data_IF_486322051992
#
_entry.id   IF_486322051992
#
_cell.length_a   1.000
_cell.length_b   1.000
_cell.length_c   1.000
_cell.angle_alpha   90.00
_cell.angle_beta   90.00
_cell.angle_gamma   90.00
#
_symmetry.space_group_name_H-M   'P 1'
#
loop_
_entity.id
_entity.type
_entity.pdbx_description
1 polymer ?
#
# COMPACT_ATOMS: atom_id res chain seq x y z
N UNK A 1 20.94 0.15 -3.14
CA UNK A 1 20.38 -0.69 -2.02
C UNK A 1 19.37 -0.35 -2.71
N UNK A 2 18.77 -1.56 -2.21
CA UNK A 2 17.77 -2.45 -3.00
C UNK A 2 16.18 -1.78 -2.44
N UNK A 3 15.75 -1.06 -3.59
CA UNK A 3 14.13 -0.55 -3.35
C UNK A 3 13.37 -0.80 -2.79
N UNK A 4 12.88 -1.28 -1.82
CA UNK A 4 12.00 -2.41 -1.17
C UNK A 4 10.52 -1.45 -0.85
N UNK A 5 10.92 0.23 -0.75
CA UNK A 5 9.88 1.57 -0.42
C UNK A 5 9.33 1.92 -1.69
N UNK A 6 8.20 2.06 -2.29
CA UNK A 6 7.71 2.40 -3.67
C UNK A 6 6.50 3.67 -3.06
N UNK A 7 6.84 5.12 -3.85
CA UNK A 7 5.87 5.93 -3.73
C UNK A 7 5.45 5.72 -5.04
N UNK A 8 3.93 5.56 -5.01
CA UNK A 8 2.81 5.81 -6.33
C UNK A 8 2.12 6.96 -6.43
N UNK A 9 3.07 8.10 -7.06
CA UNK A 9 1.81 9.18 -7.01
C UNK A 9 0.68 9.06 -7.64
N UNK A 10 0.03 10.02 -7.24
CA UNK A 10 -1.75 10.22 -8.15
C UNK A 10 -1.92 8.79 -8.72
N UNK A 11 -1.59 7.99 -7.48
CA UNK A 11 -3.21 6.64 -7.72
C UNK A 11 -4.64 6.75 -8.12
N UNK A 12 -4.67 8.13 -7.04
CA UNK A 12 -6.09 8.29 -7.55
C UNK A 12 -6.49 9.79 -8.45
N UNK A 13 -7.13 10.08 -9.10
CA UNK A 13 -7.51 11.59 -10.13
C UNK A 13 -8.13 12.41 -8.66
N UNK A 14 -8.22 13.89 -9.37
CA UNK A 14 -8.97 14.41 -8.63
C UNK A 14 -10.68 14.34 -8.70
N UNK A 15 -11.48 13.64 -9.58
CA UNK A 15 -12.27 13.47 -9.40
C UNK A 15 -12.80 12.26 -8.38
N UNK A 16 -12.01 11.20 -8.99
CA UNK A 16 -12.03 10.18 -7.47
C UNK A 16 -11.83 10.07 -6.53
N UNK A 17 -10.93 11.31 -5.92
CA UNK A 17 -10.88 11.86 -4.86
C UNK A 17 -11.89 12.82 -3.97
N UNK A 18 -12.22 13.52 -5.07
CA UNK A 18 -13.58 13.95 -4.56
C UNK A 18 -15.32 13.77 -4.36
N UNK A 19 -15.09 12.12 -4.62
CA UNK A 19 -16.44 11.44 -4.66
C UNK A 19 -15.89 10.45 -3.38
N UNK A 20 -14.65 10.17 -2.86
CA UNK A 20 -14.27 9.18 -1.72
C UNK A 20 -14.55 10.47 -0.38
N UNK A 21 -13.54 11.94 -0.80
CA UNK A 21 -14.05 12.42 -0.04
C UNK A 21 -15.55 13.20 0.08
N UNK A 22 -16.62 12.85 -0.23
CA UNK A 22 -18.21 12.83 -0.38
C UNK A 22 -18.48 11.72 0.64
N UNK A 23 -17.98 10.21 0.42
CA UNK A 23 -18.47 9.01 0.85
C UNK A 23 -17.53 8.77 2.50
N UNK A 24 -16.54 9.43 2.74
CA UNK A 24 -16.19 9.29 3.90
C UNK A 24 -16.74 10.09 5.00
N UNK A 25 -17.26 11.96 4.30
CA UNK A 25 -17.95 12.66 4.91
C UNK A 25 -19.07 12.07 5.81
N UNK A 26 -19.90 11.23 4.97
CA UNK A 26 -21.05 10.26 5.13
C UNK A 26 -20.53 9.21 6.18
N UNK A 27 -19.28 8.69 6.10
CA UNK A 27 -19.50 7.56 6.72
C UNK A 27 -19.09 7.56 8.42
N UNK A 28 -19.68 6.44 9.17
CA UNK A 28 -19.45 6.75 10.78
C UNK A 28 -18.64 5.92 10.88
N UNK A 29 -17.82 6.45 12.09
CA UNK A 29 -16.33 5.81 12.14
C UNK A 29 -16.34 5.11 13.70
N UNK A 30 -15.38 3.78 13.98
CA UNK A 30 -15.51 3.17 15.07
C UNK A 30 -13.52 3.04 15.62
N UNK A 31 -14.29 2.43 17.11
CA UNK A 31 -12.56 2.35 17.48
C UNK A 31 -12.26 1.37 16.11
N UNK A 32 -10.71 1.29 15.90
CA UNK A 32 -10.11 0.86 15.23
C UNK A 32 -9.15 0.14 15.66
N UNK A 33 -9.09 -0.29 16.71
CA UNK A 33 -8.55 -1.47 17.77
C UNK A 33 -9.47 -2.97 17.32
N UNK A 34 -10.99 -2.41 16.90
CA UNK A 34 -11.46 -3.74 16.77
C UNK A 34 -10.93 -4.36 15.44
N UNK A 35 -10.39 -4.18 14.77
CA UNK A 35 -9.65 -4.38 13.27
C UNK A 35 -8.11 -4.97 13.83
N UNK A 36 -7.35 -4.56 15.13
CA UNK A 36 -6.35 -5.06 15.35
C UNK A 36 -6.16 -6.32 16.21
N UNK A 37 -4.87 -7.29 15.92
CA UNK A 37 -4.99 -8.51 16.78
C UNK A 37 -3.51 -8.12 17.99
N UNK A 38 -3.26 -8.72 18.96
CA UNK A 38 -2.77 -9.29 19.89
C UNK A 38 -2.12 -7.43 19.92
N UNK A 39 -0.31 -7.28 19.76
CA UNK A 39 -0.20 -6.42 20.49
C UNK A 39 0.13 -4.80 19.82
N UNK A 40 -0.56 -5.35 17.94
CA UNK A 40 -0.44 -4.09 17.78
C UNK A 40 -1.85 -3.18 17.99
N UNK A 41 -3.04 -4.20 18.72
CA UNK A 41 -4.09 -3.65 19.42
C UNK A 41 -3.72 -2.71 20.63
N UNK A 42 -2.73 -3.18 21.30
CA UNK A 42 -2.35 -1.86 22.51
C UNK A 42 -1.59 -0.88 22.20
N UNK A 43 -0.91 -0.47 20.68
CA UNK A 43 -0.84 0.27 20.37
C UNK A 43 -1.44 1.26 19.48
N UNK A 44 -2.58 0.85 19.09
CA UNK A 44 -3.36 1.59 18.19
C UNK A 44 -4.42 2.43 18.79
N UNK A 45 -4.21 3.58 18.45
CA UNK A 45 -5.29 4.93 19.00
C UNK A 45 -5.61 5.10 17.52
N UNK A 46 -6.58 5.03 16.84
CA UNK A 46 -7.47 5.94 15.54
C UNK A 46 -8.66 5.29 15.39
N UNK A 47 -9.32 5.65 14.85
CA UNK A 47 -10.60 5.42 14.13
C UNK A 47 -10.87 4.88 12.99
N UNK A 48 -11.54 4.06 12.47
CA UNK A 48 -11.90 3.06 11.39
C UNK A 48 -13.50 3.41 10.60
N UNK A 49 -13.99 3.48 9.33
CA UNK A 49 -15.34 3.03 8.89
C UNK A 49 -15.37 1.89 9.05
N UNK A 50 -16.56 1.78 9.94
CA UNK A 50 -17.70 0.80 10.48
C UNK A 50 -17.45 -0.29 9.48
N UNK A 51 -16.95 -1.58 9.41
CA UNK A 51 -17.22 -2.88 8.42
C UNK A 51 -18.64 -2.63 7.87
N UNK A 52 -19.65 -3.16 6.74
CA UNK A 52 -20.83 -3.51 6.60
C UNK A 52 -21.17 -1.98 6.02
N UNK A 53 -20.48 -0.87 5.96
CA UNK A 53 -20.69 0.99 5.54
C UNK A 53 -20.95 0.20 4.23
N UNK A 54 -21.39 0.84 3.28
CA UNK A 54 -21.94 0.79 2.10
C UNK A 54 -21.06 1.79 1.40
N UNK A 55 -20.75 3.00 1.99
CA UNK A 55 -19.76 3.96 1.94
C UNK A 55 -18.09 3.46 1.67
N UNK A 56 -18.16 2.45 2.04
CA UNK A 56 -16.64 1.67 2.60
C UNK A 56 -16.71 1.01 1.11
N UNK A 57 -17.32 0.46 0.89
CA UNK A 57 -17.25 -0.54 -0.27
C UNK A 57 -17.45 0.20 -1.81
N UNK A 58 -18.32 1.09 -1.55
CA UNK A 58 -17.67 1.96 -2.73
C UNK A 58 -15.77 2.63 -2.69
N UNK A 59 -15.59 2.91 -1.81
CA UNK A 59 -13.96 3.48 -1.68
C UNK A 59 -13.55 2.21 -2.22
N UNK A 60 -13.47 0.97 -1.37
CA UNK A 60 -12.81 -0.01 -1.58
C UNK A 60 -12.76 -0.18 -3.22
N UNK A 61 -13.74 -0.50 -3.49
CA UNK A 61 -13.91 -0.60 -5.33
C UNK A 61 -12.86 0.15 -6.16
N UNK A 62 -13.64 1.73 -5.64
CA UNK A 62 -12.84 2.62 -6.44
C UNK A 62 -11.06 2.78 -5.97
N UNK A 63 -11.03 2.31 -5.17
CA UNK A 63 -9.11 2.22 -5.05
C UNK A 63 -8.65 1.29 -5.59
N UNK A 64 -9.31 -0.21 -5.44
CA UNK A 64 -8.43 -1.29 -6.17
C UNK A 64 -9.32 -1.18 -7.70
N UNK A 65 -9.70 -0.69 -8.63
CA UNK A 65 -10.14 -0.17 -10.00
C UNK A 65 -8.75 0.50 -10.05
N UNK A 66 -8.32 1.76 -9.57
CA UNK A 66 -7.62 2.38 -9.43
C UNK A 66 -5.80 1.63 -9.19
N UNK A 67 -5.78 0.69 -8.53
CA UNK A 67 -4.33 -0.28 -8.81
C UNK A 67 -4.43 -1.08 -9.23
N UNK A 68 -5.41 -1.83 -10.13
CA UNK A 68 -5.32 -2.57 -11.02
C UNK A 68 -4.95 -1.91 -12.27
N UNK A 69 -5.21 -0.47 -12.51
CA UNK A 69 -4.86 -0.36 -13.48
C UNK A 69 -3.28 1.00 -13.53
N UNK A 70 -2.85 0.83 -12.46
CA UNK A 70 -1.30 1.69 -11.89
C UNK A 70 -0.46 0.74 -12.39
N UNK A 71 0.24 0.58 -13.16
CA UNK A 71 1.82 -0.39 -14.02
C UNK A 71 2.90 -0.38 -12.77
N UNK A 72 3.10 0.80 -11.99
CA UNK A 72 3.84 0.67 -10.85
C UNK A 72 3.50 -0.27 -9.67
N UNK A 73 2.14 -0.58 -9.44
CA UNK A 73 1.85 -1.31 -8.51
C UNK A 73 1.52 -2.62 -8.71
N UNK A 74 1.52 -2.91 -10.39
CA UNK A 74 1.46 -4.59 -10.60
C UNK A 74 2.60 -4.92 -11.02
N UNK A 75 3.20 -4.26 -11.20
CA UNK A 75 5.14 -4.55 -11.77
C UNK A 75 6.31 -4.19 -10.32
N UNK A 76 5.55 -3.98 -9.08
CA UNK A 76 6.51 -3.92 -7.63
C UNK A 76 5.73 -5.21 -6.99
N UNK A 77 4.45 -4.96 -6.83
CA UNK A 77 3.83 -6.05 -5.99
C UNK A 77 3.97 -7.70 -6.18
N UNK A 78 3.58 -7.44 -7.67
CA UNK A 78 2.78 -8.52 -8.05
C UNK A 78 1.63 -9.10 -7.56
N UNK A 79 0.34 -8.72 -7.89
CA UNK A 79 -0.47 -9.18 -6.81
C UNK A 79 -1.02 -10.15 -7.25
N UNK A 80 -1.27 -11.07 -6.11
CA UNK A 80 -2.35 -12.46 -6.22
C UNK A 80 -3.55 -12.36 -5.17
N UNK A 81 -3.62 -11.59 -4.53
CA UNK A 81 -4.90 -11.23 -3.63
C UNK A 81 -4.84 -9.78 -2.92
N UNK A 82 -5.61 -8.73 -2.92
CA UNK A 82 -5.54 -7.82 -2.14
C UNK A 82 -6.65 -7.65 -1.31
N UNK A 83 -6.11 -7.67 -0.14
CA UNK A 83 -7.11 -7.52 1.31
C UNK A 83 -8.24 -6.37 0.88
N UNK A 84 -9.35 -6.52 1.64
CA UNK A 84 -10.01 -5.36 1.05
C UNK A 84 -9.41 -3.94 2.08
N UNK A 85 -9.18 -2.93 1.83
CA UNK A 85 -8.79 -1.90 2.59
C UNK A 85 -9.91 -1.26 3.72
N UNK A 86 -8.96 -0.76 4.56
CA UNK A 86 -9.13 0.09 5.67
C UNK A 86 -9.28 1.20 5.65
N UNK A 87 -10.50 2.01 6.45
CA UNK A 87 -10.50 3.74 6.11
C UNK A 87 -10.25 3.83 7.19
N UNK A 88 -9.13 3.90 7.54
CA UNK A 88 -8.60 5.13 9.01
C UNK A 88 -8.65 6.42 9.24
N UNK A 89 -9.00 7.33 10.08
CA UNK A 89 -8.69 8.13 10.37
C UNK A 89 -8.27 8.76 12.16
N UNK A 90 -7.28 9.67 12.02
CA UNK A 90 -6.59 10.15 12.94
C UNK A 90 -6.59 11.69 13.26
N UNK A 91 -7.78 11.91 14.52
CA UNK A 91 -7.71 13.21 14.91
C UNK A 91 -6.59 13.69 16.37
N UNK A 92 -6.64 14.57 16.49
CA UNK A 92 -5.49 15.69 17.63
C UNK A 92 -5.26 14.43 18.64
N UNK A 93 -4.10 14.07 18.90
CA UNK A 93 -3.85 12.96 20.06
C UNK A 93 -3.62 11.45 19.75
N UNK A 94 -4.27 11.24 18.50
CA UNK A 94 -4.04 9.80 17.89
C UNK A 94 -2.91 9.69 16.74
N UNK A 95 -2.88 8.37 17.16
CA UNK A 95 -1.56 7.43 16.67
C UNK A 95 -1.87 6.33 16.29
N UNK A 96 -0.93 5.46 15.78
CA UNK A 96 -0.26 3.94 16.17
C UNK A 96 1.28 3.45 16.21
N UNK A 97 1.00 3.21 17.05
CA UNK A 97 2.47 3.07 17.03
C UNK A 97 3.11 2.45 16.78
N UNK A 98 4.58 1.99 16.61
CA UNK A 98 5.47 0.83 15.94
C UNK A 98 5.26 -0.56 15.96
N UNK A 99 4.81 -1.29 15.39
CA UNK A 99 4.20 -2.66 15.28
C UNK A 99 4.56 -3.27 13.74
N UNK A 100 4.59 -4.66 13.44
CA UNK A 100 4.65 -5.28 12.52
C UNK A 100 3.26 -6.03 12.31
N UNK A 101 3.15 -5.88 10.40
CA UNK A 101 1.65 -6.37 10.61
C UNK A 101 1.31 -7.96 10.58
N UNK A 102 -0.11 -8.50 10.54
CA UNK A 102 -0.06 -9.83 11.04
C UNK A 102 0.38 -10.56 9.19
N UNK A 103 1.20 -11.52 9.89
CA UNK A 103 1.57 -12.10 9.03
C UNK A 103 0.56 -13.10 7.60
N UNK A 104 -0.67 -13.41 8.58
CA UNK A 104 -1.33 -13.63 8.09
C UNK A 104 -3.09 -12.68 8.17
N UNK A 105 -3.86 -12.53 7.25
CA UNK A 105 -5.38 -11.79 7.68
C UNK A 105 -6.28 -12.61 6.44
N UNK A 106 -7.35 -12.29 7.05
CA UNK A 106 -8.69 -12.49 6.04
C UNK A 106 -9.28 -14.16 6.89
N UNK A 107 -10.52 -14.49 5.92
CA UNK A 107 -11.19 -15.69 6.06
C UNK A 107 -11.74 -15.43 4.27
N UNK A 108 -11.17 -16.82 3.49
CA UNK A 108 -10.01 -17.55 3.59
C UNK A 108 -8.91 -16.85 4.19
N UNK A 109 -7.58 -16.92 4.91
CA UNK A 109 -6.33 -16.60 4.86
C UNK A 109 -5.22 -16.18 3.73
N UNK A 110 -5.47 -14.81 4.24
CA UNK A 110 -4.00 -14.41 2.46
C UNK A 110 -2.74 -14.22 3.88
N UNK A 111 -1.61 -14.44 3.27
CA UNK A 111 -0.12 -14.38 3.56
C UNK A 111 -0.27 -12.62 3.34
N UNK A 112 0.12 -12.03 3.87
CA UNK A 112 0.81 -10.59 4.01
C UNK A 112 2.13 -10.14 3.45
N UNK A 113 2.27 -10.01 2.30
CA UNK A 113 3.27 -9.75 1.83
C UNK A 113 3.98 -8.52 1.96
N UNK A 114 2.97 -7.88 1.65
CA UNK A 114 3.60 -6.20 1.58
C UNK A 114 2.08 -5.52 1.92
N UNK A 115 1.96 -4.12 2.27
CA UNK A 115 1.37 -3.22 2.90
C UNK A 115 1.21 -2.16 1.81
N UNK A 116 0.11 -1.49 1.67
CA UNK A 116 -0.06 -0.13 1.09
C UNK A 116 -0.80 0.53 1.90
N UNK A 117 -0.38 2.19 1.87
CA UNK A 117 -1.29 2.87 2.48
C UNK A 117 -1.50 4.21 1.13
N UNK A 118 -2.67 4.56 1.07
CA UNK A 118 -3.22 5.71 0.23
C UNK A 118 -3.64 6.65 1.06
N UNK A 119 -3.12 7.56 0.54
CA UNK A 119 -3.41 8.88 1.56
C UNK A 119 -4.16 9.91 1.18
N UNK A 120 -5.43 10.05 2.10
CA UNK A 120 -6.70 10.50 1.64
C UNK A 120 -7.00 12.26 2.26
N UNK A 121 -5.92 12.64 2.44
CA UNK A 121 -5.65 13.93 3.10
C UNK A 121 -4.72 14.85 2.81
N UNK A 122 -4.90 15.98 1.91
CA UNK A 122 -3.67 17.07 1.79
C UNK A 122 -3.25 17.06 3.23
N UNK A 123 -1.25 17.02 3.12
CA UNK A 123 -0.27 17.04 3.81
C UNK A 123 -0.68 18.26 4.62
N UNK A 124 -0.97 19.20 3.82
CA UNK A 124 -1.45 20.75 4.59
C UNK A 124 -2.05 21.08 5.62
N UNK A 125 -3.11 20.09 5.34
CA UNK A 125 -4.47 20.22 6.42
C UNK A 125 -4.16 19.55 7.89
N UNK A 126 -3.04 18.59 7.98
CA UNK A 126 -2.55 18.49 9.37
C UNK A 126 -1.42 18.43 9.80
N UNK A 127 -0.88 18.70 11.08
CA UNK A 127 0.20 18.12 11.94
C UNK A 127 0.35 17.36 12.45
N UNK A 128 1.92 16.28 12.47
CA UNK A 128 2.14 15.11 13.00
C UNK A 128 1.47 13.75 11.49
N UNK A 129 1.39 13.02 12.16
CA UNK A 129 0.94 11.62 10.85
C UNK A 129 1.56 10.95 10.04
N UNK A 130 2.92 11.46 10.10
CA UNK A 130 3.94 10.51 9.13
C UNK A 130 3.81 9.26 9.47
N UNK A 131 3.78 8.29 8.04
CA UNK A 131 3.52 7.29 8.00
C UNK A 131 5.63 6.85 7.89
N UNK A 132 6.09 6.24 9.32
CA UNK A 132 6.99 6.03 9.41
C UNK A 132 7.65 4.71 9.16
N UNK A 133 8.24 4.12 8.47
CA UNK A 133 9.04 2.45 8.39
C UNK A 133 10.08 2.64 8.27
N UNK A 134 9.96 2.00 9.64
CA UNK A 134 11.87 1.27 9.21
C UNK A 134 12.77 0.09 8.46
N UNK A 135 13.54 0.41 8.07
CA UNK A 135 14.37 -0.56 7.17
C UNK A 135 15.77 -0.91 8.18
N UNK A 136 16.32 -1.85 7.39
CA UNK A 136 17.53 -2.62 7.92
C UNK A 136 18.50 -1.19 8.31
N UNK A 137 19.10 -0.41 7.71
CA UNK A 137 19.60 0.65 7.82
C UNK A 137 18.93 1.97 8.31
N UNK A 138 18.17 2.47 7.69
CA UNK A 138 17.58 3.86 7.55
C UNK A 138 15.35 4.06 8.17
N UNK A 139 15.19 4.82 9.03
CA UNK A 139 13.64 5.14 9.04
C UNK A 139 13.52 5.72 8.11
N UNK A 140 12.15 5.76 6.90
CA UNK A 140 11.50 6.98 5.83
C UNK A 140 10.92 7.13 6.57
N UNK A 141 10.43 8.31 6.37
CA UNK A 141 9.34 9.17 6.62
C UNK A 141 8.39 9.50 5.15
N UNK A 142 7.02 9.53 5.53
CA UNK A 142 5.96 9.50 4.15
C UNK A 142 4.74 10.73 4.86
N UNK A 143 4.89 11.61 4.13
CA UNK A 143 3.59 12.40 4.31
C UNK A 143 3.45 13.05 2.36
N UNK A 144 3.12 12.03 1.99
CA UNK A 144 2.87 12.50 -0.04
C UNK A 144 1.34 13.17 0.26
N UNK A 145 1.26 13.87 -1.43
CA UNK A 145 -0.16 14.24 -1.64
C UNK A 145 -1.29 13.54 -1.69
N UNK A 146 -2.49 14.40 -1.56
CA UNK A 146 -3.57 13.03 -1.42
C UNK A 146 -3.78 12.81 -2.29
N UNK A 147 -4.21 11.63 -2.18
CA UNK A 147 -4.07 10.43 -3.44
C UNK A 147 -2.70 9.58 -4.26
N UNK A 148 -1.79 10.24 -3.47
CA UNK A 148 -0.63 8.88 -3.73
C UNK A 148 -0.77 8.03 -2.71
N UNK A 149 0.03 7.15 -2.97
CA UNK A 149 0.18 5.65 -2.57
C UNK A 149 1.67 5.27 -1.72
N UNK A 150 1.64 4.82 -0.66
CA UNK A 150 3.19 3.98 -0.27
C UNK A 150 3.04 2.46 -0.43
N UNK A 151 3.62 1.92 -0.65
CA UNK A 151 3.68 0.38 -0.84
C UNK A 151 5.01 -0.08 -0.14
N UNK A 152 4.95 -1.11 0.80
CA UNK A 152 6.10 -1.67 1.56
C UNK A 152 5.70 -3.09 1.97
N UNK A 153 7.23 -3.69 2.33
CA UNK A 153 7.00 -5.01 3.21
C UNK A 153 6.72 -4.86 4.11
N UNK A 154 5.72 -5.85 4.71
CA UNK A 154 4.53 -6.14 5.72
C UNK A 154 5.73 -6.12 6.91
N UNK A 155 6.61 -6.99 6.35
CA UNK A 155 8.14 -7.11 7.48
C UNK A 155 8.84 -6.09 8.36
N UNK A 156 8.65 -5.20 7.46
CA UNK A 156 9.52 -3.73 8.34
C UNK A 156 8.42 -3.18 9.51
N UNK A 157 9.19 -2.91 10.65
CA UNK A 157 8.30 -1.85 11.92
C UNK A 157 7.79 -0.45 11.16
N UNK A 158 6.88 -0.23 11.52
CA UNK A 158 6.12 1.12 11.12
C UNK A 158 5.34 1.47 12.12
N UNK A 159 4.98 3.04 12.02
CA UNK A 159 4.48 3.53 12.77
C UNK A 159 3.26 4.77 11.98
N UNK A 160 2.40 5.55 12.74
CA UNK A 160 1.56 6.53 12.42
C UNK A 160 2.01 7.48 13.49
N UNK A 161 2.57 8.91 13.02
CA UNK A 161 2.99 9.51 13.90
C UNK A 161 1.43 10.23 14.67
N UNK A 162 2.11 10.92 15.88
CA UNK A 162 0.26 11.52 16.50
C UNK A 162 0.13 12.79 15.66
N UNK A 163 -1.31 12.68 15.57
CA UNK A 163 -1.87 13.80 14.72
C UNK A 163 -1.94 15.20 16.30
N UNK A 164 -1.22 16.31 15.83
CA UNK A 164 -0.88 17.96 16.50
C UNK A 164 -2.71 18.48 16.46
N UNK A 165 -2.69 18.41 14.75
CA UNK A 165 -3.83 19.47 14.93
C UNK A 165 -4.15 19.13 13.28
N UNK A 166 -5.34 19.24 13.28
CA UNK A 166 -6.14 18.80 11.98
C UNK A 166 -6.61 17.46 11.78
N UNK A 167 -6.88 16.67 10.33
CA UNK A 167 -7.17 15.69 10.41
C UNK A 167 -6.45 14.76 9.55
N UNK A 168 -5.92 13.28 9.56
CA UNK A 168 -5.44 12.96 8.24
C UNK A 168 -6.43 11.15 8.36
N UNK A 169 -6.57 11.27 6.83
CA UNK A 169 -7.33 10.16 6.78
C UNK A 169 -5.98 9.29 6.04
N UNK A 170 -6.53 7.84 5.69
CA UNK A 170 -6.25 7.01 4.55
C UNK A 170 -6.39 5.76 4.93
N UNK A 171 -6.67 5.05 3.37
CA UNK A 171 -6.82 3.82 3.30
C UNK A 171 -5.64 2.59 3.33
N UNK A 172 -5.76 1.66 3.87
CA UNK A 172 -4.59 1.02 4.07
C UNK A 172 -5.22 -0.78 3.85
N UNK A 173 -4.33 -1.24 3.42
CA UNK A 173 -4.62 -3.06 2.72
C UNK A 173 -3.08 -4.12 2.95
N UNK A 174 -3.48 -4.71 2.60
CA UNK A 174 -2.45 -5.93 2.37
C UNK A 174 -2.39 -6.73 1.25
N UNK A 175 -1.44 -7.16 0.64
CA UNK A 175 -1.54 -7.78 -0.56
C UNK A 175 -0.36 -9.14 -0.37
N UNK A 176 -1.31 -9.88 -0.88
CA UNK A 176 -0.65 -11.38 -0.89
C UNK A 176 0.16 -11.50 -2.72
N UNK A 177 1.64 -11.43 -2.44
CA UNK A 177 2.03 -11.41 -4.21
C UNK A 177 1.78 -12.32 -4.00
N UNK A 178 1.84 -12.95 -5.77
CA UNK A 178 2.35 -14.15 -6.37
C UNK A 178 3.96 -14.59 -6.40
N UNK A 179 5.03 -13.97 -6.48
CA UNK A 179 6.38 -14.01 -5.87
C UNK A 179 6.37 -13.52 -4.06
N UNK A 180 6.51 -15.05 -3.20
CA UNK A 180 6.42 -14.88 -2.23
C UNK A 180 8.23 -14.42 -1.20
N UNK A 181 9.07 -14.43 -2.04
CA UNK A 181 10.47 -14.04 -1.75
C UNK A 181 10.59 -12.57 -1.69
N UNK A 182 11.37 -11.56 -1.05
CA UNK A 182 11.14 -10.23 -1.48
C UNK A 182 12.23 -9.53 -2.31
N UNK A 183 13.34 -10.66 -2.54
CA UNK A 183 14.56 -10.44 -3.25
C UNK A 183 14.50 -10.54 -4.47
N UNK A 184 13.78 -11.68 -4.84
CA UNK A 184 12.90 -12.25 -6.01
C UNK A 184 12.18 -11.15 -6.62
N UNK A 185 11.06 -10.75 -5.58
CA UNK A 185 10.46 -9.86 -6.37
C UNK A 185 11.17 -8.66 -6.77
N UNK A 186 12.01 -7.76 -6.26
CA UNK A 186 13.32 -7.16 -6.57
C UNK A 186 13.59 -6.93 -7.66
N UNK A 187 14.16 -8.39 -7.91
CA UNK A 187 14.63 -8.90 -8.99
C UNK A 187 13.81 -8.70 -10.26
N UNK A 188 12.76 -9.27 -10.07
CA UNK A 188 12.30 -8.96 -11.03
C UNK A 188 11.22 -7.89 -11.25
N UNK A 189 11.49 -6.89 -10.62
CA UNK A 189 11.26 -5.33 -10.85
C UNK A 189 12.69 -4.68 -11.58
N UNK A 190 13.13 -4.88 -10.78
CA UNK A 190 14.81 -4.62 -11.82
C UNK A 190 15.09 -4.98 -13.11
N UNK A 191 14.43 -6.09 -13.62
CA UNK A 191 14.38 -6.75 -15.16
C UNK A 191 13.40 -6.19 -15.59
N UNK A 192 12.75 -5.78 -15.27
CA UNK A 192 11.46 -5.17 -15.73
C UNK A 192 11.72 -3.68 -16.19
N UNK A 193 12.55 -3.11 -15.10
CA UNK A 193 12.41 -1.84 -15.49
C UNK A 193 13.99 -1.41 -16.75
N UNK A 194 14.63 -2.10 -17.10
CA UNK A 194 15.99 -2.77 -17.99
C UNK A 194 14.99 -3.27 -19.10
N UNK A 195 14.31 -4.06 -18.88
CA UNK A 195 13.37 -4.48 -20.03
C UNK A 195 12.72 -3.31 -20.56
N UNK A 196 11.98 -2.43 -20.05
CA UNK A 196 11.20 -0.89 -20.65
C UNK A 196 11.87 -0.17 -21.14
N UNK A 197 13.28 0.40 -20.42
CA UNK A 197 14.17 0.88 -20.93
C UNK A 197 14.78 0.48 -22.49
N UNK A 198 15.28 -0.88 -22.27
CA UNK A 198 15.28 -1.55 -23.99
C UNK A 198 14.62 -1.29 -25.02
N UNK A 199 13.18 -1.60 -24.35
CA UNK A 199 11.88 -1.78 -25.55
C UNK A 199 11.93 -0.32 -26.39
N UNK A 200 12.03 0.41 -25.24
CA UNK A 200 12.10 1.92 -26.05
C UNK A 200 12.69 2.37 -27.02
N UNK A 201 13.62 1.99 -26.97
CA UNK A 201 15.26 1.91 -27.93
C UNK A 201 15.43 1.14 -28.92
N UNK A 202 14.68 -0.39 -28.39
CA UNK A 202 15.16 -1.11 -29.79
C UNK A 202 14.18 -2.24 -29.59
N UNK A 203 12.88 -2.46 -29.87
CA UNK A 203 11.57 -3.26 -29.20
C UNK A 203 11.95 -4.53 -29.83
N UNK A 204 12.74 -5.13 -30.96
CA UNK A 204 12.78 -6.48 -31.51
C UNK A 204 13.87 -6.67 -31.14
N UNK A 205 14.93 -5.96 -30.62
CA UNK A 205 16.85 -6.58 -30.62
C UNK A 205 16.43 -8.21 -30.07
N UNK A 206 17.10 -8.75 -30.46
CA UNK A 206 17.45 -10.19 -29.61
C UNK A 206 17.72 -9.81 -27.77
N UNK A 207 18.69 -8.45 -27.93
CA UNK A 207 18.83 -8.33 -26.08
C UNK A 207 17.15 -8.40 -25.58
N UNK A 208 16.64 -7.35 -26.06
CA UNK A 208 15.26 -7.21 -25.14
C UNK A 208 14.72 -8.33 -25.22
N UNK A 209 14.54 -8.86 -26.16
CA UNK A 209 13.81 -10.25 -26.13
C UNK A 209 14.23 -11.53 -25.60
N UNK A 210 15.42 -11.30 -25.47
CA UNK A 210 16.18 -12.72 -24.61
C UNK A 210 15.85 -12.00 -22.94
N UNK A 211 15.91 -10.89 -22.32
CA UNK A 211 15.43 -10.55 -21.03
C UNK A 211 13.77 -10.41 -21.13
N UNK A 212 13.27 -10.60 -21.74
CA UNK A 212 11.95 -10.62 -21.80
C UNK A 212 11.42 -12.14 -21.04
N UNK A 213 12.46 -13.00 -22.03
CA UNK A 213 11.89 -14.25 -21.92
C UNK A 213 12.84 -14.85 -20.21
N UNK A 214 13.55 -14.01 -19.85
CA UNK A 214 14.66 -13.88 -19.06
C UNK A 214 13.97 -13.62 -17.74
N UNK A 215 13.26 -12.75 -17.81
CA UNK A 215 11.97 -12.28 -16.74
C UNK A 215 11.06 -13.12 -16.72
N UNK A 216 10.44 -13.74 -17.55
CA UNK A 216 9.33 -14.58 -17.75
C UNK A 216 9.28 -15.76 -17.27
N UNK A 217 10.68 -16.21 -17.35
CA UNK A 217 11.05 -17.74 -17.14
C UNK A 217 11.14 -17.42 -15.27
N UNK A 218 11.84 -16.79 -15.10
CA UNK A 218 12.24 -16.40 -13.50
C UNK A 218 10.67 -15.98 -12.87
N UNK A 219 9.55 -15.28 -13.56
CA UNK A 219 8.42 -15.79 -13.03
C UNK A 219 7.46 -16.96 -13.00
N UNK A 220 7.84 -17.54 -13.80
CA UNK A 220 7.36 -18.64 -13.65
C UNK A 220 7.75 -19.67 -12.39
N UNK A 221 9.13 -19.89 -12.86
CA UNK A 221 10.01 -20.37 -11.36
C UNK A 221 9.52 -19.73 -10.17
N UNK A 222 9.13 -18.86 -9.83
CA UNK A 222 9.36 -18.59 -8.59
C UNK A 222 7.77 -18.29 -8.08
N UNK A 223 6.48 -17.56 -9.08
CA UNK A 223 5.33 -17.67 -8.32
C UNK A 223 4.45 -18.71 -8.06
N UNK A 224 3.80 -18.71 -6.68
CA UNK A 224 2.77 -19.61 -5.97
C UNK A 224 1.82 -19.26 -6.33
N UNK A 225 1.38 -19.51 -7.63
CA UNK A 225 0.06 -19.36 -8.39
C UNK A 225 -1.00 -20.01 -7.39
#
# INVERSE_FOLDING_TARGET
MSQKLFHIPALLTAEELMVIDALIARSEFTDGKLTASMAAKEVKNNMQIASGNENLAAIQDMISKALKQSPLFNIAALPKHIYPFLVSKYTPGKYYGWHVDSPVMGTPPIRTDMAMTVFLSDPATYEGGELLIQSDATTASFKPAKGDAVLYPCQYLHCVNEIKSGERVAAVTWIQSNVKDAEQRQILFQLNQVHSALYQQAPNAPATNLLLQTHSNLFRMWADL
#
